data_IF_739797981688
#
_entry.id   IF_739797981688
#
_cell.length_a   1.000
_cell.length_b   1.000
_cell.length_c   1.000
_cell.angle_alpha   90.00
_cell.angle_beta   90.00
_cell.angle_gamma   90.00
#
_symmetry.space_group_name_H-M   'P 1'
#
loop_
_entity.id
_entity.type
_entity.pdbx_description
1 polymer ?
#
# COMPACT_ATOMS: atom_id res chain seq x y z
N UNK A 1 11.49 38.38 -10.17
CA UNK A 1 12.40 36.88 -10.07
C UNK A 1 11.13 36.17 -8.97
N UNK A 2 10.40 35.57 -9.20
CA UNK A 2 9.57 34.74 -8.38
C UNK A 2 10.07 33.56 -8.69
N UNK A 3 10.22 33.21 -7.04
CA UNK A 3 10.60 31.64 -7.11
C UNK A 3 9.73 30.96 -7.12
N UNK A 4 9.30 30.16 -7.69
CA UNK A 4 8.02 28.53 -7.26
C UNK A 4 8.25 27.83 -6.05
N UNK A 5 8.09 27.85 -4.68
CA UNK A 5 8.48 26.94 -3.67
C UNK A 5 7.50 25.88 -4.40
N UNK A 6 8.11 24.77 -4.43
CA UNK A 6 7.97 23.08 -4.54
C UNK A 6 7.29 22.91 -3.55
N UNK A 7 5.91 22.54 -3.33
CA UNK A 7 5.88 21.69 -2.30
C UNK A 7 6.00 20.49 -2.49
N UNK A 8 7.25 20.18 -1.52
CA UNK A 8 7.66 18.58 -1.89
C UNK A 8 6.50 17.82 -1.23
N UNK A 9 6.11 16.33 -1.35
CA UNK A 9 4.91 15.29 -1.25
C UNK A 9 5.37 15.43 0.38
N UNK A 10 4.37 15.62 1.68
CA UNK A 10 4.85 15.43 3.07
C UNK A 10 4.10 13.87 3.24
N UNK A 11 5.05 12.66 2.75
CA UNK A 11 4.99 11.56 3.41
C UNK A 11 5.01 12.04 5.42
N UNK A 12 3.75 11.53 5.75
CA UNK A 12 3.61 10.82 7.01
C UNK A 12 3.91 9.80 7.76
N UNK A 13 5.20 9.60 7.15
CA UNK A 13 6.08 8.30 7.69
C UNK A 13 7.24 8.76 8.94
N UNK A 14 7.11 10.40 9.23
CA UNK A 14 8.26 10.55 9.87
C UNK A 14 8.33 9.95 10.92
N UNK A 15 6.97 9.42 11.69
CA UNK A 15 7.14 9.42 13.44
C UNK A 15 8.00 7.66 13.86
N UNK A 16 7.05 6.95 12.42
CA UNK A 16 8.45 5.33 13.22
C UNK A 16 9.78 5.22 12.33
N UNK A 17 9.98 6.59 11.47
CA UNK A 17 11.52 6.91 10.69
C UNK A 17 12.51 7.40 12.02
N UNK A 18 11.92 7.84 13.03
CA UNK A 18 12.73 8.19 14.01
C UNK A 18 12.96 6.89 15.22
N UNK A 19 12.65 5.76 14.52
CA UNK A 19 13.59 4.72 15.35
C UNK A 19 14.91 4.37 15.07
N UNK A 20 15.27 5.24 14.74
CA UNK A 20 16.98 5.18 14.52
C UNK A 20 18.23 5.02 15.73
N UNK A 21 17.73 4.71 16.79
CA UNK A 21 18.31 4.26 17.96
C UNK A 21 17.95 2.75 18.05
N UNK A 22 16.82 1.96 17.39
CA UNK A 22 16.41 0.56 17.58
C UNK A 22 17.67 -0.25 16.91
N UNK A 23 18.02 -1.20 17.71
CA UNK A 23 18.30 -2.42 16.72
C UNK A 23 17.46 -2.95 15.48
N UNK A 24 17.96 -3.06 14.65
CA UNK A 24 17.33 -3.55 13.09
C UNK A 24 16.17 -2.71 12.68
N UNK A 25 16.34 -1.05 12.63
CA UNK A 25 15.40 -0.26 12.02
C UNK A 25 16.08 -0.29 10.67
N UNK A 26 16.81 -0.33 10.25
CA UNK A 26 17.42 -0.22 8.98
C UNK A 26 16.68 -1.57 8.00
N UNK A 27 16.24 -2.34 8.93
CA UNK A 27 15.32 -3.42 8.13
C UNK A 27 13.85 -3.49 7.94
N UNK A 28 13.28 -2.28 8.67
CA UNK A 28 12.08 -1.95 8.88
C UNK A 28 11.25 -1.11 8.06
N UNK A 29 10.67 -1.62 7.16
CA UNK A 29 9.97 -1.14 6.23
C UNK A 29 8.66 -0.23 6.34
N UNK A 30 8.47 1.06 6.21
CA UNK A 30 7.74 1.55 6.53
C UNK A 30 6.59 2.13 5.98
N UNK A 31 5.25 1.91 6.19
CA UNK A 31 3.80 2.04 5.20
C UNK A 31 3.37 3.04 6.19
N UNK A 32 2.61 3.96 5.82
CA UNK A 32 2.04 4.74 6.26
C UNK A 32 1.12 5.91 5.30
N UNK A 33 0.11 6.56 6.06
CA UNK A 33 -0.12 7.21 5.23
C UNK A 33 0.12 8.87 4.37
N UNK A 34 -0.15 8.77 3.24
CA UNK A 34 0.25 9.70 1.78
C UNK A 34 -0.26 10.31 1.36
N UNK A 35 -1.50 11.42 2.36
CA UNK A 35 -2.56 12.19 2.06
C UNK A 35 -2.55 12.50 0.87
N UNK A 36 -3.08 10.49 0.23
CA UNK A 36 -3.93 9.96 -1.05
C UNK A 36 -5.34 9.67 -0.46
N UNK A 37 -6.21 10.67 -0.96
CA UNK A 37 -8.17 10.55 -0.52
C UNK A 37 -8.59 11.44 -1.10
N UNK A 38 -10.16 10.87 -1.08
CA UNK A 38 -10.95 11.67 -1.47
C UNK A 38 -12.14 11.49 -1.01
N UNK A 39 -13.32 11.17 -1.88
CA UNK A 39 -14.56 10.67 -1.29
C UNK A 39 -14.33 9.27 -2.25
N UNK A 40 -13.91 7.93 -1.24
CA UNK A 40 -13.61 6.72 -2.00
C UNK A 40 -14.19 5.67 -0.90
N UNK A 41 -13.81 4.43 -1.63
CA UNK A 41 -14.62 3.26 -0.46
C UNK A 41 -13.28 3.18 0.21
N UNK A 42 -13.60 2.39 1.72
CA UNK A 42 -12.46 2.18 2.49
C UNK A 42 -11.12 1.29 1.94
N UNK A 43 -11.47 0.16 1.16
CA UNK A 43 -10.42 -0.53 0.47
C UNK A 43 -9.55 0.23 -0.36
N UNK A 44 -9.96 1.30 -1.78
CA UNK A 44 -9.79 1.79 -2.47
C UNK A 44 -8.96 3.04 -1.83
N UNK A 45 -9.23 4.22 -0.65
CA UNK A 45 -8.68 4.65 0.15
C UNK A 45 -6.97 4.38 0.54
N UNK A 46 -7.06 2.65 1.36
CA UNK A 46 -5.94 1.92 1.22
C UNK A 46 -5.05 1.49 0.47
N UNK A 47 -6.03 1.09 -0.88
CA UNK A 47 -4.83 1.08 -2.03
C UNK A 47 -4.40 2.24 -2.49
N UNK A 48 -4.81 3.64 -2.73
CA UNK A 48 -4.19 4.66 -3.24
C UNK A 48 -2.87 5.03 -1.83
N UNK A 49 -3.19 4.52 -0.68
CA UNK A 49 -2.35 5.07 0.34
C UNK A 49 -1.13 3.98 0.32
N UNK A 50 -1.23 2.70 -0.44
CA UNK A 50 -0.43 1.67 -0.59
C UNK A 50 -0.12 1.13 0.89
N UNK A 51 -1.29 1.11 1.56
CA UNK A 51 -1.53 0.74 2.80
C UNK A 51 -2.49 -0.92 3.29
N UNK A 52 -2.92 -1.09 1.64
CA UNK A 52 -3.77 -2.36 1.52
C UNK A 52 -2.94 -3.44 1.72
N UNK A 53 -3.60 -4.85 2.65
CA UNK A 53 -3.11 -6.06 1.93
C UNK A 53 -2.15 -6.21 1.31
N UNK A 54 -2.65 -6.23 -0.11
CA UNK A 54 -2.23 -6.79 -1.25
C UNK A 54 -0.69 -5.48 -1.69
N UNK A 55 -0.61 -4.49 -1.24
CA UNK A 55 0.75 -3.39 -1.09
C UNK A 55 1.57 -4.33 -0.12
N UNK A 56 1.14 -4.40 1.02
CA UNK A 56 1.86 -4.95 2.07
C UNK A 56 2.27 -6.77 1.53
N UNK A 57 1.73 -7.28 0.87
CA UNK A 57 2.13 -8.68 0.85
C UNK A 57 3.42 -8.59 -0.84
N UNK A 58 3.15 -7.66 -1.33
CA UNK A 58 4.13 -7.41 -2.04
C UNK A 58 5.52 -7.07 -1.76
N UNK A 59 5.45 -5.98 -0.72
CA UNK A 59 6.54 -5.94 -0.31
C UNK A 59 7.50 -6.51 0.29
N UNK A 60 6.47 -7.61 1.52
CA UNK A 60 7.53 -8.97 2.08
C UNK A 60 8.28 -9.67 0.51
N UNK A 61 7.28 -10.15 -0.21
CA UNK A 61 7.59 -10.91 -1.03
C UNK A 61 9.02 -10.00 -1.99
N UNK A 62 9.24 -8.82 -2.68
CA UNK A 62 10.03 -8.53 -2.62
C UNK A 62 11.36 -8.50 -1.69
N UNK A 63 11.14 -8.32 -0.64
CA UNK A 63 11.88 -8.22 0.51
C UNK A 63 12.57 -9.81 1.17
N UNK A 64 12.24 -10.85 0.12
CA UNK A 64 12.94 -11.81 0.45
C UNK A 64 13.29 -12.41 -0.85
N UNK A 65 14.84 -12.76 -0.17
CA UNK A 65 16.14 -12.56 -1.64
C UNK A 65 15.34 -14.21 -2.62
N UNK A 66 15.10 -15.46 -1.37
CA UNK A 66 14.98 -16.66 -2.25
C UNK A 66 13.49 -16.59 -3.22
N UNK A 67 13.05 -15.88 -3.34
CA UNK A 67 11.60 -15.69 -4.24
C UNK A 67 12.05 -14.88 -5.23
N UNK A 68 13.43 -14.43 -5.76
CA UNK A 68 13.36 -13.56 -7.08
C UNK A 68 12.90 -14.09 -8.21
N UNK A 69 12.86 -15.39 -8.70
CA UNK A 69 12.20 -16.16 -9.77
C UNK A 69 10.67 -15.67 -9.87
N UNK A 70 10.16 -16.63 -8.75
CA UNK A 70 8.71 -17.03 -8.88
C UNK A 70 8.34 -15.50 -8.35
N UNK A 71 8.60 -14.31 -7.53
CA UNK A 71 8.19 -13.50 -7.19
C UNK A 71 6.97 -12.85 -8.49
N UNK A 72 7.26 -12.47 -9.40
CA UNK A 72 6.92 -11.92 -10.58
C UNK A 72 5.51 -12.25 -10.80
N UNK A 73 5.65 -13.56 -10.81
CA UNK A 73 3.82 -14.12 -10.91
C UNK A 73 2.82 -13.27 -10.01
N UNK A 74 3.46 -13.38 -8.45
CA UNK A 74 2.37 -13.32 -7.62
C UNK A 74 1.96 -12.27 -7.18
N UNK A 75 3.30 -10.72 -7.68
CA UNK A 75 3.25 -9.48 -7.69
C UNK A 75 2.11 -9.04 -8.94
N UNK A 76 2.26 -10.03 -10.18
CA UNK A 76 1.36 -9.17 -11.17
C UNK A 76 -0.29 -9.50 -10.92
N UNK A 77 -0.29 -11.29 -10.37
CA UNK A 77 -1.51 -11.21 -9.43
C UNK A 77 -2.35 -10.60 -8.61
N UNK A 78 -1.29 -9.86 -7.50
CA UNK A 78 -1.78 -9.19 -6.54
C UNK A 78 -1.91 -7.58 -7.21
N UNK A 79 -1.35 -7.23 -7.60
CA UNK A 79 -1.77 -5.93 -8.35
C UNK A 79 -3.18 -6.25 -10.03
N UNK A 80 -3.02 -7.11 -10.28
CA UNK A 80 -4.53 -7.26 -11.25
C UNK A 80 -5.66 -7.37 -9.74
N UNK A 81 -5.75 -7.74 -8.47
CA UNK A 81 -6.86 -7.99 -7.37
C UNK A 81 -6.37 -6.54 -7.27
N UNK A 82 -5.84 -5.34 -7.21
CA UNK A 82 -5.91 -4.39 -6.33
C UNK A 82 -6.72 -3.08 -7.63
N UNK A 83 -6.66 -4.00 -9.73
CA UNK A 83 -7.26 -3.36 -10.49
C UNK A 83 -8.84 -3.86 -10.12
N UNK A 84 -8.79 -4.62 -9.75
CA UNK A 84 -9.81 -5.35 -9.60
C UNK A 84 -11.00 -4.75 -8.93
N UNK A 85 -10.40 -4.35 -7.91
CA UNK A 85 -10.77 -3.93 -6.26
C UNK A 85 -11.21 -2.42 -6.77
N UNK A 86 -10.48 -1.35 -7.04
CA UNK A 86 -10.48 -0.16 -7.97
C UNK A 86 -11.83 -0.16 -9.01
N UNK A 87 -11.67 -1.25 -9.81
CA UNK A 87 -13.05 -0.57 -10.84
C UNK A 87 -14.37 -0.80 -10.15
N UNK A 88 -14.20 -1.98 -9.54
CA UNK A 88 -15.38 -2.12 -8.87
C UNK A 88 -15.70 -1.41 -8.07
N UNK A 89 -14.72 -0.48 -7.25
CA UNK A 89 -15.31 0.97 -5.99
C UNK A 89 -15.93 1.55 -7.38
N UNK A 90 -15.20 2.20 -8.00
CA UNK A 90 -15.82 2.74 -9.21
C UNK A 90 -16.94 3.08 -9.49
N UNK A 91 -17.19 1.68 -10.25
CA UNK A 91 -18.32 1.41 -10.98
C UNK A 91 -19.82 0.75 -9.85
N UNK A 92 -19.19 0.81 -8.78
CA UNK A 92 -20.95 0.69 -7.98
C UNK A 92 -20.68 1.30 -6.67
N UNK A 93 -19.79 1.98 -5.75
CA UNK A 93 -19.44 2.60 -5.45
C UNK A 93 -19.20 1.79 -3.72
N UNK A 94 -19.20 0.75 -3.69
CA UNK A 94 -18.56 -0.05 -2.91
C UNK A 94 -17.39 -0.89 -2.58
N UNK A 95 -16.98 -1.70 -1.92
CA UNK A 95 -15.38 -2.63 -2.09
C UNK A 95 -16.24 -3.64 -2.83
N UNK A 96 -15.54 -4.36 -3.36
CA UNK A 96 -15.86 -5.83 -4.16
C UNK A 96 -16.04 -6.56 -2.59
N UNK A 97 -17.47 -7.38 -2.99
CA UNK A 97 -17.75 -8.30 -2.07
C UNK A 97 -16.55 -9.56 -1.64
N UNK A 98 -16.27 -10.34 -2.72
CA UNK A 98 -14.97 -11.12 -1.97
C UNK A 98 -14.08 -10.94 -1.41
N UNK A 99 -14.02 -9.35 -1.48
CA UNK A 99 -12.33 -8.79 -1.23
C UNK A 99 -12.97 -8.26 0.91
N UNK A 100 -14.33 -8.05 0.67
CA UNK A 100 -14.47 -7.27 2.24
C UNK A 100 -15.12 -8.33 2.84
N UNK A 101 -15.36 -9.49 1.95
CA UNK A 101 -16.01 -10.60 2.95
C UNK A 101 -14.66 -11.09 3.82
N UNK A 102 -13.51 -10.76 3.64
CA UNK A 102 -12.42 -11.15 4.20
C UNK A 102 -12.35 -11.89 5.64
N UNK A 103 -12.34 -13.01 5.91
CA UNK A 103 -12.19 -13.31 7.66
C UNK A 103 -10.78 -14.00 8.51
N UNK A 104 -10.29 -13.72 8.91
CA UNK A 104 -9.52 -14.75 10.06
C UNK A 104 -9.98 -15.68 10.06
N UNK A 105 -9.17 -17.18 9.61
CA UNK A 105 -10.04 -17.89 9.94
C UNK A 105 -10.17 -19.18 11.06
N UNK A 106 -9.32 -18.85 12.12
CA UNK A 106 -8.75 -18.95 13.36
C UNK A 106 -9.57 -18.64 14.82
#
# INVERSE_FOLDING_TARGET
>A
MRRRIGIQNANWTGTVRHASRRHNHDNMPVRGYKEKGGINTPLELAIQNEIDRFSLAIDVIDGIPALRVARAHVRQKLRHMQIECRNYAWENGVDLPEADAWVWPY
#
